data_IF_902253927463
#
_entry.id   IF_902253927463
#
_cell.length_a   1.000
_cell.length_b   1.000
_cell.length_c   1.000
_cell.angle_alpha   90.00
_cell.angle_beta   90.00
_cell.angle_gamma   90.00
#
_symmetry.space_group_name_H-M   'P 1'
#
loop_
_entity.id
_entity.type
_entity.pdbx_description
1 polymer ?
#
# COMPACT_ATOMS: atom_id res chain seq x y z
N UNK A 1 -10.42 -30.15 20.94
CA UNK A 1 -9.51 -31.24 20.38
C UNK A 1 -9.09 -30.01 19.39
N UNK A 2 -9.50 -28.96 19.02
CA UNK A 2 -8.18 -28.09 18.53
C UNK A 2 -7.08 -27.69 18.39
N UNK A 3 -7.07 -26.95 19.92
CA UNK A 3 -5.56 -26.14 20.39
C UNK A 3 -4.85 -27.00 20.26
N UNK A 4 -4.61 -28.31 21.23
CA UNK A 4 -3.88 -29.07 20.70
C UNK A 4 -3.15 -29.53 18.78
N UNK A 5 -4.44 -29.58 18.21
CA UNK A 5 -3.66 -30.06 17.17
C UNK A 5 -3.05 -28.21 16.40
N UNK A 6 -3.20 -27.57 16.76
CA UNK A 6 -2.93 -26.47 16.11
C UNK A 6 -1.34 -25.90 16.66
N UNK A 7 -1.33 -26.32 17.88
CA UNK A 7 -0.04 -26.22 18.89
C UNK A 7 0.74 -27.42 18.32
N UNK A 8 0.33 -28.36 18.36
CA UNK A 8 1.36 -29.93 17.68
C UNK A 8 1.45 -28.99 15.95
N UNK A 9 0.74 -28.62 14.92
CA UNK A 9 1.20 -28.31 13.81
C UNK A 9 1.96 -27.14 13.74
N UNK A 10 1.97 -26.35 14.73
CA UNK A 10 3.05 -25.47 15.05
C UNK A 10 4.34 -26.07 15.29
N UNK A 11 4.42 -26.53 16.28
CA UNK A 11 5.54 -27.09 16.64
C UNK A 11 6.35 -28.29 15.96
N UNK A 12 5.53 -29.08 15.10
CA UNK A 12 5.66 -30.24 14.37
C UNK A 12 6.32 -28.92 12.73
N UNK A 13 6.01 -27.71 12.39
CA UNK A 13 6.13 -27.14 11.10
C UNK A 13 7.64 -26.02 11.71
N UNK A 14 7.71 -25.87 12.93
CA UNK A 14 8.89 -25.27 13.46
C UNK A 14 10.28 -25.98 13.65
N UNK A 15 9.37 -27.38 13.65
CA UNK A 15 10.66 -28.62 13.91
C UNK A 15 11.29 -29.09 12.49
N UNK A 16 10.13 -28.78 11.41
CA UNK A 16 10.70 -29.53 9.95
C UNK A 16 11.75 -28.33 8.69
N UNK A 17 13.07 -28.30 8.52
CA UNK A 17 13.70 -27.53 8.13
C UNK A 17 13.17 -27.49 6.56
N UNK A 18 13.06 -25.83 5.85
CA UNK A 18 12.69 -25.95 3.98
C UNK A 18 13.84 -26.77 3.60
N UNK A 19 14.12 -28.28 3.76
CA UNK A 19 15.04 -28.48 2.79
C UNK A 19 15.23 -28.86 1.50
N UNK A 20 14.81 -28.09 0.73
CA UNK A 20 14.42 -28.49 -0.54
C UNK A 20 14.79 -26.50 -1.70
N UNK A 21 15.03 -25.83 -0.38
CA UNK A 21 14.93 -24.08 -1.28
C UNK A 21 16.18 -23.77 -0.23
N UNK A 22 17.06 -23.61 -1.78
CA UNK A 22 18.33 -22.88 -1.40
C UNK A 22 18.24 -21.07 -1.09
N UNK A 23 17.08 -20.67 -1.85
CA UNK A 23 17.26 -19.49 -1.41
C UNK A 23 15.91 -18.49 -0.79
N UNK A 24 15.42 -18.04 0.20
CA UNK A 24 13.79 -17.17 0.21
C UNK A 24 14.37 -15.79 0.45
N UNK A 25 13.89 -14.85 -0.63
CA UNK A 25 13.15 -13.20 -0.78
C UNK A 25 12.10 -13.40 0.13
N UNK A 26 12.49 -12.28 0.80
CA UNK A 26 11.38 -11.64 1.75
C UNK A 26 11.13 -10.11 1.62
N UNK A 27 10.08 -9.36 2.19
CA UNK A 27 9.79 -7.93 1.76
C UNK A 27 9.14 -7.87 3.09
N UNK A 28 9.64 -6.68 4.05
CA UNK A 28 8.97 -6.76 5.18
C UNK A 28 9.83 -4.67 5.82
N UNK A 29 8.63 -3.92 6.20
CA UNK A 29 8.90 -2.91 6.54
C UNK A 29 10.05 -1.85 5.54
N UNK A 30 9.71 -2.24 4.34
CA UNK A 30 10.67 -1.40 3.64
C UNK A 30 12.42 -1.84 3.35
N UNK A 31 12.27 -3.05 4.20
CA UNK A 31 13.59 -3.64 3.78
C UNK A 31 13.74 -5.10 2.98
N UNK A 32 14.26 -5.45 1.72
CA UNK A 32 14.39 -6.39 1.22
C UNK A 32 15.91 -7.40 1.42
N UNK A 33 15.39 -8.67 2.13
CA UNK A 33 15.96 -9.79 2.34
C UNK A 33 16.59 -11.07 1.54
N UNK A 34 17.36 -11.69 1.69
CA UNK A 34 17.81 -12.31 1.01
C UNK A 34 17.94 -13.55 1.54
N UNK A 35 17.60 -14.61 2.59
CA UNK A 35 17.97 -15.76 2.88
C UNK A 35 18.28 -16.89 2.13
N UNK A 36 19.73 -17.42 3.11
CA UNK A 36 20.48 -18.48 1.61
C UNK A 36 20.62 -19.61 2.81
N UNK A 37 20.70 -20.95 1.89
CA UNK A 37 20.68 -22.40 2.64
C UNK A 37 21.81 -22.36 3.26
N UNK A 38 22.19 -22.49 4.35
CA UNK A 38 23.62 -23.09 4.61
C UNK A 38 23.85 -24.32 4.90
N UNK A 39 25.43 -25.34 5.39
CA UNK A 39 25.54 -26.32 5.14
C UNK A 39 24.78 -27.17 6.31
N UNK A 40 23.86 -26.86 7.08
CA UNK A 40 23.32 -27.48 8.12
C UNK A 40 21.91 -27.12 7.67
N UNK A 41 21.21 -27.21 6.89
CA UNK A 41 19.64 -26.68 6.29
C UNK A 41 18.98 -25.89 6.75
N UNK A 42 19.73 -24.61 7.64
CA UNK A 42 19.29 -23.98 7.98
C UNK A 42 18.92 -22.78 7.05
N UNK A 43 18.01 -21.77 7.26
CA UNK A 43 18.13 -20.20 6.44
C UNK A 43 18.71 -19.03 7.27
N UNK A 44 19.87 -18.35 6.74
CA UNK A 44 20.39 -17.23 7.46
C UNK A 44 20.48 -16.34 6.48
N UNK A 45 20.44 -15.24 6.54
CA UNK A 45 20.60 -13.72 5.93
C UNK A 45 21.44 -13.48 5.00
N UNK A 46 21.71 -13.46 3.95
CA UNK A 46 22.84 -13.13 3.06
C UNK A 46 23.06 -12.27 2.53
N UNK A 47 21.92 -11.40 2.54
CA UNK A 47 21.90 -9.92 2.19
C UNK A 47 20.83 -9.54 2.28
N UNK A 48 20.80 -8.24 3.20
CA UNK A 48 20.02 -7.22 3.65
C UNK A 48 19.89 -5.77 2.78
N UNK A 49 19.20 -5.01 1.98
CA UNK A 49 18.53 -3.73 1.62
C UNK A 49 17.58 -3.05 1.88
N UNK A 50 17.82 -1.74 2.67
CA UNK A 50 16.68 -1.02 2.38
C UNK A 50 16.51 -0.22 1.11
N UNK A 51 14.96 -0.33 0.84
CA UNK A 51 14.11 0.28 -0.34
C UNK A 51 14.36 1.40 -0.24
N UNK A 52 14.02 2.16 -1.27
CA UNK A 52 13.35 3.63 -1.16
C UNK A 52 12.33 4.03 -0.24
N UNK A 53 11.26 2.83 -0.27
CA UNK A 53 10.31 3.23 1.20
C UNK A 53 10.96 3.72 2.28
N UNK A 54 12.07 3.58 2.82
CA UNK A 54 12.88 4.10 3.68
C UNK A 54 13.62 5.49 3.46
N UNK A 55 14.07 5.92 2.56
CA UNK A 55 14.86 7.17 1.65
C UNK A 55 14.14 8.27 1.83
N UNK A 56 15.08 9.46 2.04
CA UNK A 56 14.17 10.70 2.40
C UNK A 56 13.43 11.35 0.91
N UNK A 57 13.61 10.40 -0.28
CA UNK A 57 13.01 11.67 -1.46
C UNK A 57 11.29 10.77 -1.16
N UNK A 58 11.71 9.55 -1.23
CA UNK A 58 10.32 8.75 -1.11
C UNK A 58 9.50 9.33 0.08
N UNK A 59 9.93 9.16 1.10
CA UNK A 59 8.81 10.15 2.36
C UNK A 59 9.06 11.15 1.83
N UNK A 60 9.55 12.16 1.14
CA UNK A 60 8.96 13.41 1.51
C UNK A 60 7.42 13.37 0.08
N UNK A 61 7.79 12.47 -0.83
CA UNK A 61 6.76 12.58 -1.43
C UNK A 61 5.35 11.75 -1.21
N UNK A 62 5.55 11.06 -0.63
CA UNK A 62 4.29 10.44 0.61
C UNK A 62 3.63 11.01 1.01
N UNK A 63 4.62 12.45 1.96
CA UNK A 63 3.93 13.33 2.85
C UNK A 63 3.47 14.51 2.04
N UNK A 64 3.67 14.66 1.00
CA UNK A 64 3.30 15.57 0.22
C UNK A 64 1.80 15.26 -0.34
N UNK A 65 1.81 13.78 -0.39
CA UNK A 65 0.60 13.34 -1.22
C UNK A 65 -0.33 13.53 -0.19
N UNK A 66 0.12 12.92 1.23
CA UNK A 66 -0.81 12.72 2.63
C UNK A 66 -1.01 14.40 2.87
N UNK A 67 -0.31 14.83 3.16
CA UNK A 67 -0.72 16.20 3.94
C UNK A 67 -1.78 16.75 2.91
N UNK A 68 -1.35 16.93 1.57
CA UNK A 68 -2.00 17.84 0.40
C UNK A 68 -3.84 17.05 0.89
N UNK A 69 -4.15 16.05 0.80
CA UNK A 69 -5.08 15.26 0.67
C UNK A 69 -5.62 15.46 1.93
N UNK A 70 -5.00 15.63 3.66
CA UNK A 70 -5.79 15.61 4.61
C UNK A 70 -6.22 17.72 4.44
N UNK A 71 -5.32 18.53 3.49
CA UNK A 71 -5.68 20.04 3.56
C UNK A 71 -7.41 19.71 2.64
N UNK A 72 -6.83 19.01 2.14
CA UNK A 72 -8.42 19.18 1.21
C UNK A 72 -9.91 17.93 1.64
N UNK A 73 -9.28 17.61 2.65
CA UNK A 73 -10.29 17.21 3.67
C UNK A 73 -10.91 18.18 4.60
N UNK A 74 -9.92 18.80 5.07
CA UNK A 74 -10.29 19.65 6.34
C UNK A 74 -11.33 21.15 5.78
N UNK A 75 -10.32 21.22 4.10
CA UNK A 75 -11.15 22.23 3.17
C UNK A 75 -12.55 22.24 3.12
N UNK A 76 -12.80 20.80 2.32
CA UNK A 76 -13.88 20.20 1.96
C UNK A 76 -14.93 20.13 3.22
N UNK A 77 -14.48 19.64 4.19
CA UNK A 77 -15.44 19.41 5.75
C UNK A 77 -15.96 21.27 5.93
N UNK A 78 -15.36 22.19 6.24
CA UNK A 78 -15.79 23.48 6.28
C UNK A 78 -16.64 24.15 5.47
N UNK A 79 -15.78 23.73 3.82
CA UNK A 79 -16.95 24.09 2.87
C UNK A 79 -18.13 23.45 2.67
N UNK A 80 -18.51 22.25 3.36
CA UNK A 80 -19.61 21.34 3.15
C UNK A 80 -20.62 21.79 4.11
N UNK A 81 -20.11 21.76 6.07
CA UNK A 81 -21.26 21.83 6.40
C UNK A 81 -21.22 23.45 6.84
N UNK A 82 -20.29 24.48 6.64
CA UNK A 82 -20.78 25.91 6.53
C UNK A 82 -20.86 26.21 8.33
N UNK A 83 -19.71 25.18 8.64
CA UNK A 83 -18.85 25.54 10.16
C UNK A 83 -17.81 25.28 10.22
N UNK A 84 -17.00 25.83 10.75
CA UNK A 84 -15.50 25.50 11.64
C UNK A 84 -15.83 25.36 12.84
N UNK A 85 -15.35 24.21 13.48
CA UNK A 85 -15.51 23.47 14.25
C UNK A 85 -13.39 23.89 15.16
N UNK A 86 -13.48 23.19 16.05
CA UNK A 86 -12.17 23.19 16.92
C UNK A 86 -11.40 22.26 16.33
N UNK A 87 -11.51 21.32 16.26
CA UNK A 87 -11.16 20.21 15.36
C UNK A 87 -10.62 20.62 13.80
N UNK A 88 -11.56 21.02 12.93
CA UNK A 88 -10.85 21.93 12.11
C UNK A 88 -9.74 22.82 11.97
N UNK A 89 -9.64 23.62 12.72
CA UNK A 89 -8.65 24.11 13.32
C UNK A 89 -7.56 23.90 14.12
N UNK A 90 -7.31 22.57 14.72
CA UNK A 90 -6.40 22.28 15.21
C UNK A 90 -5.66 21.62 13.95
N UNK A 91 -6.38 20.87 13.29
CA UNK A 91 -5.85 20.04 11.64
C UNK A 91 -5.10 21.06 10.82
N UNK A 92 -5.50 21.96 10.55
CA UNK A 92 -4.65 22.92 10.02
C UNK A 92 -3.72 23.64 10.70
N UNK A 93 -3.75 23.77 11.89
CA UNK A 93 -2.57 24.38 12.58
C UNK A 93 -1.38 22.86 13.02
N UNK A 94 -2.18 21.97 12.91
CA UNK A 94 -0.80 20.72 12.78
C UNK A 94 -0.32 20.70 10.98
N UNK A 95 -1.00 20.81 10.38
CA UNK A 95 -0.87 20.59 8.97
C UNK A 95 0.22 21.79 8.69
N UNK A 96 0.15 22.95 9.22
CA UNK A 96 1.17 23.93 8.79
C UNK A 96 2.62 23.48 9.62
N UNK A 97 2.25 23.23 10.90
CA UNK A 97 3.55 22.57 11.61
C UNK A 97 4.81 21.40 10.90
N UNK A 98 3.66 20.45 10.77
CA UNK A 98 4.34 19.04 9.69
C UNK A 98 5.03 19.56 8.67
N UNK A 99 4.14 20.55 7.94
CA UNK A 99 4.49 20.94 6.62
C UNK A 99 6.21 22.06 6.68
N UNK A 100 6.03 22.98 7.93
CA UNK A 100 7.15 23.80 8.22
C UNK A 100 8.47 22.69 8.84
N UNK A 101 7.90 21.91 9.72
CA UNK A 101 8.87 20.20 9.73
C UNK A 101 9.57 20.40 8.82
N UNK A 102 8.75 19.71 7.54
CA UNK A 102 8.80 18.91 6.34
C UNK A 102 9.81 19.77 5.60
N UNK A 103 9.81 21.35 5.40
CA UNK A 103 10.53 22.51 4.96
C UNK A 103 11.98 22.50 5.51
N UNK A 104 11.95 22.02 6.80
CA UNK A 104 13.56 22.22 7.67
C UNK A 104 14.51 21.18 7.55
N UNK A 105 13.71 20.31 6.53
CA UNK A 105 14.92 18.84 6.57
C UNK A 105 15.91 19.51 5.24
N UNK A 106 17.01 18.81 5.33
CA UNK A 106 17.91 18.89 4.41
C UNK A 106 17.14 19.14 3.39
N UNK A 107 17.84 20.38 3.18
CA UNK A 107 17.41 21.27 1.90
C UNK A 107 18.35 20.64 0.44
N UNK A 108 19.37 19.44 0.11
CA UNK A 108 19.18 19.10 -1.14
C UNK A 108 17.91 17.99 -1.55
N UNK A 109 17.47 17.40 0.05
CA UNK A 109 15.83 16.85 -0.83
C UNK A 109 15.00 17.46 -0.30
N UNK A 110 14.80 18.71 0.00
CA UNK A 110 13.98 19.47 0.14
C UNK A 110 13.35 20.44 -1.59
N UNK A 111 14.93 20.90 -1.72
CA UNK A 111 14.52 21.92 -2.82
C UNK A 111 13.87 21.77 -4.10
N UNK A 112 13.68 20.75 -4.48
CA UNK A 112 13.05 20.56 -5.62
C UNK A 112 11.39 20.56 -4.64
N UNK A 113 11.05 19.81 -4.06
CA UNK A 113 9.38 19.89 -3.71
C UNK A 113 9.03 21.70 -3.07
N UNK A 114 10.24 22.44 -2.53
CA UNK A 114 9.73 23.55 -1.97
C UNK A 114 9.00 24.29 -2.45
N UNK A 115 8.33 24.79 -3.43
CA UNK A 115 6.79 25.36 -4.00
C UNK A 115 5.91 24.66 -3.55
N UNK A 116 5.44 23.15 -3.40
CA UNK A 116 5.03 22.69 -3.22
C UNK A 116 4.39 22.61 -1.92
N UNK A 117 5.17 22.40 -0.64
CA UNK A 117 5.46 22.53 0.45
C UNK A 117 5.08 23.71 0.83
N UNK A 118 5.80 25.00 0.22
CA UNK A 118 5.37 26.93 0.53
C UNK A 118 3.39 26.95 0.03
N UNK A 119 3.23 26.18 -1.07
CA UNK A 119 2.02 26.44 -1.65
C UNK A 119 0.59 25.65 -0.28
N UNK A 120 1.17 24.72 -0.32
CA UNK A 120 0.10 24.03 0.76
C UNK A 120 -0.03 24.60 2.22
N UNK A 121 1.24 25.33 2.89
CA UNK A 121 1.91 26.15 3.81
C UNK A 121 0.48 27.46 3.76
N UNK A 122 0.65 27.63 2.55
CA UNK A 122 -0.01 29.08 1.82
C UNK A 122 -1.69 29.27 2.26
N UNK A 123 -1.89 27.42 1.49
CA UNK A 123 -3.21 27.51 1.55
C UNK A 123 -3.90 27.47 3.36
N UNK A 124 -3.41 26.75 4.09
CA UNK A 124 -3.66 25.87 5.15
C UNK A 124 -3.80 27.79 5.80
N UNK A 125 -2.68 28.48 5.93
CA UNK A 125 -2.56 29.80 6.83
C UNK A 125 -3.90 30.37 6.39
N UNK A 126 -4.12 30.40 5.18
CA UNK A 126 -5.22 30.91 4.36
C UNK A 126 -6.46 30.95 4.96
N UNK A 127 -6.69 29.67 5.08
CA UNK A 127 -7.76 29.06 5.36
C UNK A 127 -7.71 29.14 7.29
N UNK A 128 -7.04 29.14 8.19
CA UNK A 128 -6.78 29.16 9.03
C UNK A 128 -6.81 30.68 9.66
N UNK A 129 -6.83 31.70 8.90
CA UNK A 129 -6.93 32.89 9.11
C UNK A 129 -8.15 33.72 8.62
N UNK A 130 -8.68 32.83 7.85
CA UNK A 130 -9.99 33.29 7.13
C UNK A 130 -11.01 33.59 7.99
N UNK A 131 -11.92 34.62 8.58
CA UNK A 131 -12.94 34.59 9.40
C UNK A 131 -14.47 33.99 8.52
N UNK A 132 -14.42 34.12 6.81
CA UNK A 132 -14.94 33.81 6.00
C UNK A 132 -15.27 33.07 5.47
N UNK A 133 -16.60 31.91 5.41
CA UNK A 133 -16.57 30.48 5.25
C UNK A 133 -16.77 30.33 3.89
N UNK A 134 -17.09 31.15 3.49
CA UNK A 134 -17.09 31.20 1.87
C UNK A 134 -15.99 31.54 0.48
N UNK A 135 -15.08 32.45 1.75
CA UNK A 135 -13.22 32.36 0.94
C UNK A 135 -12.98 31.19 0.97
N UNK A 136 -13.21 30.53 2.21
CA UNK A 136 -12.34 28.82 2.58
C UNK A 136 -13.14 28.01 1.27
N UNK A 137 -14.49 27.89 0.92
CA UNK A 137 -15.05 27.54 0.18
C UNK A 137 -14.70 27.81 -1.48
N UNK A 138 -14.31 29.08 -1.54
CA UNK A 138 -13.39 29.34 -2.85
C UNK A 138 -12.18 28.85 -2.81
N UNK A 139 -11.16 29.27 -1.77
CA UNK A 139 -10.02 28.64 -1.60
C UNK A 139 -10.09 26.90 -1.99
N UNK A 140 -11.05 26.58 -1.47
CA UNK A 140 -10.79 24.92 -1.94
C UNK A 140 -11.22 24.52 -3.21
N UNK A 141 -12.32 24.84 -3.63
CA UNK A 141 -12.39 25.13 -5.16
C UNK A 141 -11.27 25.22 -6.00
N UNK A 142 -10.61 26.05 -5.73
CA UNK A 142 -9.42 25.65 -6.37
C UNK A 142 -8.51 25.09 -5.85
N UNK A 143 -7.90 25.23 -5.27
CA UNK A 143 -7.06 23.73 -4.73
C UNK A 143 -7.24 22.51 -5.31
N UNK A 144 -8.37 21.93 -5.01
CA UNK A 144 -9.02 21.16 -5.15
C UNK A 144 -8.90 20.59 -7.08
N UNK A 145 -8.68 21.92 -7.99
CA UNK A 145 -8.66 21.39 -9.62
C UNK A 145 -6.94 21.61 -9.20
N UNK A 146 -6.21 21.94 -8.74
CA UNK A 146 -4.74 22.21 -9.01
C UNK A 146 -3.79 21.37 -8.25
N UNK A 147 -4.62 20.60 -7.19
CA UNK A 147 -4.01 19.33 -6.43
C UNK A 147 -3.93 18.21 -7.03
N UNK A 148 -4.94 17.64 -7.89
CA UNK A 148 -4.91 16.90 -8.29
C UNK A 148 -4.11 15.97 -9.33
N UNK A 149 -3.76 16.59 -10.09
CA UNK A 149 -2.61 16.58 -11.27
C UNK A 149 -1.27 16.65 -10.44
N UNK A 150 -0.81 17.25 -9.45
CA UNK A 150 0.02 17.45 -8.83
C UNK A 150 0.80 15.98 -7.75
N UNK A 151 -0.49 15.55 -7.47
CA UNK A 151 -0.48 14.52 -6.14
C UNK A 151 -0.05 13.45 -7.67
N UNK A 152 -1.00 13.57 -8.37
CA UNK A 152 -0.56 11.96 -9.00
C UNK A 152 0.66 12.10 -9.81
N UNK A 153 1.33 13.02 -10.12
CA UNK A 153 2.98 12.96 -10.07
C UNK A 153 3.58 12.43 -9.39
N UNK A 154 3.41 13.05 -7.95
CA UNK A 154 4.00 12.77 -6.91
C UNK A 154 3.90 10.54 -6.64
N UNK A 155 3.12 10.43 -6.94
CA UNK A 155 2.39 8.89 -7.03
C UNK A 155 2.83 8.43 -8.00
N UNK A 156 3.36 8.90 -8.94
CA UNK A 156 3.65 7.73 -10.44
C UNK A 156 5.65 8.48 -9.67
N UNK A 157 6.26 9.43 -9.13
CA UNK A 157 7.83 9.77 -8.87
C UNK A 157 7.36 8.09 -7.75
N UNK A 158 6.69 8.28 -6.70
CA UNK A 158 7.22 7.31 -5.25
C UNK A 158 6.85 5.81 -6.29
N UNK A 159 6.16 5.70 -7.01
CA UNK A 159 5.81 4.27 -7.40
C UNK A 159 7.18 3.93 -8.28
N UNK A 160 7.43 4.60 -9.48
CA UNK A 160 8.45 4.31 -10.36
C UNK A 160 9.85 4.42 -9.08
N UNK A 161 10.15 5.33 -8.26
CA UNK A 161 11.30 5.26 -7.00
C UNK A 161 11.20 3.62 -6.53
N UNK A 162 9.96 3.12 -5.76
CA UNK A 162 10.01 2.03 -5.23
C UNK A 162 10.13 0.47 -6.28
N UNK A 163 9.60 0.56 -6.99
CA UNK A 163 9.54 -0.43 -8.20
C UNK A 163 11.70 -0.66 -8.79
N UNK A 164 11.80 0.78 -9.56
CA UNK A 164 13.18 0.73 -9.62
C UNK A 164 14.39 0.62 -8.26
N UNK A 165 14.13 0.75 -7.31
CA UNK A 165 15.20 0.65 -5.99
C UNK A 165 14.89 -0.94 -5.73
N UNK A 166 13.66 -1.92 -5.84
CA UNK A 166 13.40 -3.28 -5.52
C UNK A 166 14.23 -3.90 -6.68
N UNK A 167 13.68 -3.59 -8.03
CA UNK A 167 14.59 -4.09 -9.12
C UNK A 167 16.14 -4.12 -8.97
N UNK A 168 16.63 -3.16 -8.52
CA UNK A 168 18.36 -2.53 -9.13
C UNK A 168 18.47 -3.52 -7.28
N UNK A 169 18.30 -3.66 -6.00
CA UNK A 169 18.47 -4.79 -4.86
C UNK A 169 18.47 -5.91 -5.68
N UNK A 170 17.49 -6.45 -6.11
CA UNK A 170 17.03 -7.85 -6.61
C UNK A 170 18.16 -8.12 -7.89
N UNK A 171 18.39 -7.49 -8.72
CA UNK A 171 18.98 -7.46 -9.98
C UNK A 171 20.52 -7.48 -9.33
N UNK A 172 21.04 -7.14 -8.16
CA UNK A 172 22.75 -6.96 -7.80
C UNK A 172 22.60 -8.48 -7.09
N UNK A 173 21.57 -9.58 -6.73
CA UNK A 173 22.12 -10.09 -5.97
C UNK A 173 21.64 -11.53 -7.06
N UNK A 174 22.24 -11.27 -8.10
CA UNK A 174 22.54 -12.06 -9.66
C UNK A 174 22.18 -13.58 -9.00
N UNK A 175 20.76 -13.85 -8.71
CA UNK A 175 19.69 -15.09 -8.61
C UNK A 175 19.75 -16.12 -9.80
N UNK A 176 20.53 -17.32 -9.99
CA UNK A 176 20.22 -18.07 -10.74
C UNK A 176 19.15 -18.98 -10.64
N UNK A 177 18.29 -18.37 -11.04
CA UNK A 177 16.17 -18.51 -10.98
C UNK A 177 16.74 -19.75 -12.06
N UNK A 178 17.35 -20.55 -12.64
CA UNK A 178 16.91 -21.57 -13.26
C UNK A 178 17.74 -22.80 -12.49
N UNK A 179 18.81 -22.62 -12.01
CA UNK A 179 19.52 -23.09 -10.97
C UNK A 179 19.35 -23.49 -9.42
N UNK A 180 18.62 -22.41 -9.21
CA UNK A 180 18.28 -22.41 -7.73
C UNK A 180 16.92 -22.50 -7.30
N UNK A 181 16.63 -22.86 -6.31
CA UNK A 181 15.49 -23.54 -5.75
C UNK A 181 14.82 -21.74 -4.80
N UNK A 182 14.52 -20.90 -5.33
CA UNK A 182 13.88 -19.73 -4.97
C UNK A 182 12.50 -19.67 -4.37
N UNK A 183 12.23 -19.38 -3.06
CA UNK A 183 10.82 -19.04 -2.56
C UNK A 183 10.89 -17.36 -2.67
N UNK A 184 9.34 -17.00 -2.71
CA UNK A 184 9.40 -15.54 -2.75
C UNK A 184 8.44 -15.50 -2.08
N UNK A 185 8.47 -14.67 -0.37
CA UNK A 185 7.54 -14.95 0.67
C UNK A 185 7.18 -13.49 0.80
N UNK A 186 5.77 -12.82 0.24
CA UNK A 186 5.14 -11.57 0.52
C UNK A 186 4.04 -11.73 1.18
N UNK A 187 3.75 -11.00 2.31
CA UNK A 187 2.95 -10.12 3.59
C UNK A 187 1.68 -10.36 2.50
N UNK A 188 0.37 -10.90 2.69
CA UNK A 188 -0.96 -10.45 2.47
C UNK A 188 -0.95 -8.92 3.17
N UNK A 189 -1.08 -8.33 1.98
CA UNK A 189 -1.50 -6.69 2.49
C UNK A 189 -2.92 -6.53 2.76
N UNK A 190 -3.48 -5.32 3.42
CA UNK A 190 -4.22 -5.17 4.46
C UNK A 190 -5.41 -4.51 2.77
N UNK A 191 -4.27 -4.22 1.49
CA UNK A 191 -4.52 -3.37 0.55
C UNK A 191 -4.39 -4.43 -0.67
N UNK A 192 -5.43 -4.20 -1.09
CA UNK A 192 -5.33 -5.12 -3.00
C UNK A 192 -4.24 -4.08 -3.70
N UNK A 193 -3.55 -4.82 -4.73
CA UNK A 193 -2.90 -4.43 -5.64
C UNK A 193 -1.28 -3.39 -4.99
N UNK A 194 -1.56 -4.46 -3.81
CA UNK A 194 0.01 -3.50 -3.22
C UNK A 194 1.73 -3.62 -3.95
N UNK A 195 1.83 -2.37 -4.24
CA UNK A 195 3.23 -2.48 -5.03
C UNK A 195 3.85 -2.92 -4.86
N UNK A 196 4.03 -3.73 -3.75
CA UNK A 196 5.93 -5.04 -3.94
C UNK A 196 5.35 -6.02 -4.50
N UNK A 197 3.84 -6.37 -4.11
CA UNK A 197 3.13 -7.48 -4.45
C UNK A 197 3.06 -7.74 -6.03
N UNK A 198 2.73 -6.52 -6.87
CA UNK A 198 2.72 -6.48 -8.37
C UNK A 198 4.36 -6.48 -9.05
N UNK A 199 5.19 -5.98 -7.97
CA UNK A 199 6.90 -6.63 -8.31
C UNK A 199 7.07 -7.56 -8.51
N UNK A 200 6.55 -8.40 -7.64
CA UNK A 200 7.13 -9.74 -7.03
C UNK A 200 6.15 -10.50 -7.74
N UNK A 201 4.60 -10.36 -8.36
CA UNK A 201 3.90 -11.06 -9.28
C UNK A 201 4.66 -10.84 -10.73
N UNK A 202 4.89 -9.59 -11.38
CA UNK A 202 5.85 -9.55 -12.84
C UNK A 202 7.11 -10.34 -12.42
N UNK A 203 7.71 -10.47 -11.66
CA UNK A 203 9.35 -11.04 -11.50
C UNK A 203 9.13 -12.31 -12.08
N UNK A 204 8.18 -13.26 -10.71
CA UNK A 204 7.86 -14.31 -11.42
C UNK A 204 7.05 -14.91 -12.43
N UNK A 205 6.54 -14.25 -13.11
CA UNK A 205 6.09 -14.04 -14.57
C UNK A 205 7.22 -14.10 -15.53
N UNK A 206 7.92 -13.20 -15.29
CA UNK A 206 9.18 -13.51 -16.52
C UNK A 206 10.48 -14.30 -16.16
N UNK A 207 10.11 -14.87 -15.01
CA UNK A 207 11.31 -15.72 -14.05
C UNK A 207 10.75 -17.00 -13.96
N UNK A 208 9.65 -17.52 -13.47
CA UNK A 208 9.15 -18.64 -13.03
C UNK A 208 7.91 -19.44 -13.24
N UNK A 209 7.53 -18.43 -13.79
CA UNK A 209 6.02 -19.00 -14.63
C UNK A 209 5.93 -20.72 -15.54
N UNK A 210 7.32 -20.42 -16.04
CA UNK A 210 7.21 -22.11 -16.85
C UNK A 210 8.85 -22.93 -15.87
N UNK A 211 9.14 -22.45 -15.02
CA UNK A 211 10.40 -23.12 -14.22
C UNK A 211 9.94 -23.56 -12.49
N UNK A 212 9.98 -25.05 -12.49
CA UNK A 212 9.92 -25.46 -11.32
C UNK A 212 10.81 -25.11 -10.29
N UNK A 213 11.42 -24.31 -10.10
CA UNK A 213 12.67 -23.82 -9.44
C UNK A 213 12.36 -22.22 -8.98
N UNK A 214 11.18 -21.75 -9.14
CA UNK A 214 10.58 -20.37 -8.65
C UNK A 214 9.60 -20.75 -7.73
N UNK A 215 9.08 -20.42 -6.58
CA UNK A 215 8.24 -20.57 -5.72
C UNK A 215 7.30 -19.67 -5.48
N UNK A 216 6.51 -19.26 -5.53
CA UNK A 216 6.02 -17.77 -4.66
C UNK A 216 4.66 -17.97 -3.99
N UNK A 217 4.70 -17.73 -2.83
CA UNK A 217 3.72 -17.75 -1.60
C UNK A 217 3.54 -16.10 -0.80
N UNK A 218 2.03 -16.52 -1.28
CA UNK A 218 1.67 -15.09 -0.60
C UNK A 218 1.33 -15.60 0.97
N UNK A 219 2.04 -15.42 2.32
CA UNK A 219 1.96 -15.33 3.60
C UNK A 219 0.77 -14.63 4.00
N UNK A 220 -0.20 -15.69 4.02
CA UNK A 220 -1.21 -15.28 5.13
C UNK A 220 -1.18 -14.83 6.41
N UNK A 221 -1.71 -13.73 7.05
CA UNK A 221 -1.42 -13.47 8.30
C UNK A 221 -1.30 -14.74 9.62
N UNK A 222 -0.69 -14.63 10.23
CA UNK A 222 -0.45 -15.93 10.99
C UNK A 222 -1.52 -16.10 12.24
N UNK A 223 -2.55 -14.99 12.32
CA UNK A 223 -2.74 -14.69 12.68
C UNK A 223 -4.81 -15.12 13.00
N UNK A 224 -5.36 -15.88 11.76
CA UNK A 224 -6.37 -16.61 11.81
C UNK A 224 -6.79 -17.26 13.01
N UNK A 225 -5.35 -18.31 13.12
CA UNK A 225 -5.90 -19.10 14.82
C UNK A 225 -5.20 -18.05 16.19
N UNK A 226 -4.73 -16.81 15.82
CA UNK A 226 -4.09 -16.22 16.99
C UNK A 226 -4.90 -14.85 17.55
N UNK A 227 -5.84 -14.65 16.39
CA UNK A 227 -6.22 -12.83 16.59
C UNK A 227 -7.77 -12.92 17.02
N UNK A 228 -7.38 -11.57 18.34
CA UNK A 228 -8.76 -11.47 19.43
C UNK A 228 -9.42 -11.07 18.85
N UNK A 229 -10.64 -11.38 19.38
CA UNK A 229 -12.15 -10.25 18.73
C UNK A 229 -11.45 -8.92 18.94
N UNK A 230 -11.04 -7.97 19.53
CA UNK A 230 -10.72 -7.08 19.96
C UNK A 230 -9.50 -6.54 18.32
N UNK A 231 -8.92 -7.59 18.23
CA UNK A 231 -7.97 -6.98 17.11
C UNK A 231 -8.73 -7.23 16.07
N UNK A 232 -10.04 -8.17 15.62
CA UNK A 232 -10.83 -8.16 14.14
C UNK A 232 -11.60 -6.67 14.72
N UNK A 233 -12.11 -6.25 15.66
CA UNK A 233 -12.68 -4.68 15.59
C UNK A 233 -11.69 -3.68 15.72
N UNK A 234 -10.46 -3.85 16.05
CA UNK A 234 -9.77 -2.43 15.63
C UNK A 234 -9.40 -2.44 14.05
N UNK A 235 -9.04 -3.51 13.85
CA UNK A 235 -9.44 -3.71 12.01
C UNK A 235 -10.29 -3.28 11.50
N UNK A 236 -11.77 -3.45 11.89
CA UNK A 236 -12.61 -3.36 11.30
C UNK A 236 -12.95 -1.58 11.43
N UNK A 237 -12.74 -0.98 12.65
CA UNK A 237 -12.69 0.29 12.88
C UNK A 237 -11.65 1.09 11.61
N UNK A 238 -10.34 0.45 11.57
CA UNK A 238 -9.50 1.18 10.87
C UNK A 238 -10.73 1.02 9.22
N UNK A 239 -10.32 0.16 8.77
CA UNK A 239 -11.41 -0.29 7.51
C UNK A 239 -12.63 0.45 7.18
N UNK A 240 -13.57 0.87 8.06
CA UNK A 240 -14.68 1.94 7.70
C UNK A 240 -14.21 3.26 8.07
N UNK A 241 -12.93 3.63 8.89
CA UNK A 241 -12.30 4.71 8.37
C UNK A 241 -11.67 5.27 7.03
N UNK A 242 -11.29 4.25 6.76
CA UNK A 242 -10.60 4.52 5.46
C UNK A 242 -11.52 4.22 4.64
N UNK A 243 -12.76 3.57 4.62
CA UNK A 243 -14.02 3.74 3.73
C UNK A 243 -14.30 5.42 3.78
N UNK A 244 -15.06 5.66 4.69
CA UNK A 244 -15.55 6.79 4.79
C UNK A 244 -14.27 8.40 4.05
N UNK A 245 -12.96 7.80 4.49
CA UNK A 245 -12.27 8.84 3.82
C UNK A 245 -12.40 8.56 2.53
N UNK A 246 -12.23 7.15 2.21
CA UNK A 246 -12.16 7.02 0.64
C UNK A 246 -13.19 7.54 -0.27
N UNK A 247 -14.33 7.15 0.31
CA UNK A 247 -15.56 8.17 -0.27
C UNK A 247 -15.45 9.47 -0.23
N UNK A 248 -15.26 10.20 0.64
CA UNK A 248 -15.42 11.61 0.71
C UNK A 248 -14.22 12.61 0.01
N UNK A 249 -13.14 11.44 -0.23
CA UNK A 249 -11.82 11.57 -1.41
C UNK A 249 -11.72 11.68 -2.46
N UNK A 250 -12.30 10.63 -2.76
CA UNK A 250 -11.93 9.74 -3.85
C UNK A 250 -13.22 9.50 -4.82
N UNK A 251 -14.70 9.76 -3.94
CA UNK A 251 -15.91 9.00 -4.79
C UNK A 251 -15.98 7.69 -4.37
N UNK A 252 -15.11 6.97 -4.01
CA UNK A 252 -15.53 5.42 -3.77
C UNK A 252 -14.88 5.07 -2.66
N UNK A 253 -15.69 4.09 -1.95
CA UNK A 253 -15.11 4.08 -0.24
C UNK A 253 -14.21 2.68 -0.58
N UNK A 254 -14.21 2.21 -1.61
CA UNK A 254 -13.12 1.26 -1.86
C UNK A 254 -11.75 1.70 -2.45
N UNK A 255 -12.00 2.68 -2.51
CA UNK A 255 -10.19 3.18 -3.10
C UNK A 255 -9.48 3.20 -2.15
N UNK A 256 -9.60 2.96 -1.15
CA UNK A 256 -8.53 3.16 -0.38
C UNK A 256 -8.23 1.89 0.48
N UNK A 257 -8.92 0.50 -0.25
CA UNK A 257 -8.50 -0.70 0.16
C UNK A 257 -7.80 -1.04 -1.32
N UNK A 258 -7.08 -0.67 -2.09
CA UNK A 258 -5.94 -0.46 -2.83
C UNK A 258 -4.76 0.53 -2.86
N UNK A 259 -4.03 -0.11 -3.17
CA UNK A 259 -2.69 0.76 -3.20
C UNK A 259 -2.89 2.07 -3.69
N UNK A 260 -2.61 3.10 -3.37
CA UNK A 260 -2.25 4.44 -4.53
C UNK A 260 -1.29 4.49 -5.13
N UNK A 261 -0.30 3.97 -5.09
CA UNK A 261 0.55 3.20 -5.75
C UNK A 261 0.74 2.34 -7.18
N UNK A 262 -0.44 1.63 -6.86
CA UNK A 262 -1.06 0.40 -7.43
C UNK A 262 -1.30 0.49 -8.95
N UNK A 263 -2.09 1.43 -9.33
CA UNK A 263 -2.40 2.02 -10.91
C UNK A 263 -1.48 2.62 -11.52
N UNK A 264 0.14 2.68 -11.09
CA UNK A 264 0.82 3.58 -11.36
C UNK A 264 2.36 2.25 -11.90
N UNK A 265 2.28 1.21 -11.11
CA UNK A 265 2.91 -0.04 -11.22
C UNK A 265 3.36 -0.67 -12.74
N UNK A 266 2.32 -0.88 -13.89
CA UNK A 266 2.15 -1.70 -14.66
C UNK A 266 3.19 -0.98 -15.83
N UNK A 267 3.20 0.29 -16.12
CA UNK A 267 4.02 0.86 -16.99
C UNK A 267 5.20 1.06 -16.39
N UNK A 268 5.79 1.14 -15.20
CA UNK A 268 6.90 0.62 -14.51
C UNK A 268 7.30 -0.53 -14.62
N UNK A 269 6.75 -2.03 -14.40
CA UNK A 269 7.36 -3.15 -14.71
C UNK A 269 7.16 -3.65 -16.06
N UNK A 270 6.76 -2.61 -17.01
CA UNK A 270 6.67 -3.31 -18.58
C UNK A 270 8.19 -2.57 -18.66
N UNK A 271 8.60 -1.45 -18.24
CA UNK A 271 9.77 -0.77 -18.30
C UNK A 271 10.90 -1.91 -18.26
N UNK A 272 10.87 -2.69 -16.73
CA UNK A 272 11.82 -3.14 -15.82
C UNK A 272 12.01 -4.47 -16.27
N UNK A 273 11.06 -5.18 -16.95
CA UNK A 273 10.70 -6.10 -17.44
C UNK A 273 10.40 -6.35 -19.10
N UNK A 274 11.18 -6.02 -19.51
CA UNK A 274 11.11 -5.95 -21.33
C UNK A 274 10.10 -7.14 -21.66
N UNK A 275 10.08 -8.68 -21.55
CA UNK A 275 8.89 -9.59 -21.70
C UNK A 275 7.51 -9.59 -21.16
N UNK A 276 7.81 -8.28 -20.12
CA UNK A 276 6.16 -8.40 -19.22
C UNK A 276 5.52 -7.55 -20.30
N UNK A 277 4.51 -8.62 -21.18
CA UNK A 277 3.52 -7.72 -21.89
C UNK A 277 1.97 -8.13 -21.02
N UNK A 278 1.63 -6.98 -20.68
CA UNK A 278 0.27 -6.99 -19.96
C UNK A 278 -0.67 -8.15 -21.16
N UNK A 279 -0.56 -8.95 -21.50
CA UNK A 279 -1.68 -9.52 -22.42
C UNK A 279 -2.79 -10.66 -21.36
N UNK A 280 -3.54 -9.95 -20.45
CA UNK A 280 -4.75 -10.56 -19.71
C UNK A 280 -5.10 -9.25 -18.64
N UNK A 281 -6.69 -8.90 -19.19
CA UNK A 281 -7.48 -8.70 -18.30
C UNK A 281 -7.48 -9.42 -17.56
N UNK A 282 -7.36 -9.28 -16.20
CA UNK A 282 -7.20 -10.41 -14.94
C UNK A 282 -8.60 -10.76 -14.46
N UNK A 283 -8.84 -12.26 -15.65
CA UNK A 283 -9.68 -13.26 -14.78
C UNK A 283 -9.26 -13.47 -13.55
N UNK A 284 -10.32 -13.12 -12.31
CA UNK A 284 -9.85 -13.40 -10.93
C UNK A 284 -10.23 -15.32 -10.66
N UNK A 285 -8.53 -15.75 -11.30
CA UNK A 285 -9.04 -17.17 -11.08
C UNK A 285 -7.92 -18.02 -10.17
N UNK A 286 -8.59 -18.35 -9.43
CA UNK A 286 -8.30 -19.59 -8.27
C UNK A 286 -7.12 -19.25 -6.86
N UNK A 287 -6.17 -18.03 -6.78
CA UNK A 287 -5.36 -18.06 -5.32
C UNK A 287 -6.12 -17.55 -4.12
N UNK A 288 -6.84 -16.89 -3.99
CA UNK A 288 -7.85 -16.19 -2.67
C UNK A 288 -9.04 -17.34 -2.89
N UNK A 289 -9.09 -17.85 -1.60
CA UNK A 289 -10.73 -18.71 -1.33
C UNK A 289 -11.47 -17.71 -0.75
N UNK A 290 -11.01 -16.33 -0.23
CA UNK A 290 -11.90 -15.15 -0.09
C UNK A 290 -12.54 -14.39 -1.28
N UNK A 291 -12.39 -14.26 -2.22
CA UNK A 291 -12.90 -13.88 -3.00
C UNK A 291 -13.94 -13.76 -3.62
N UNK A 292 -14.60 -15.34 -3.35
CA UNK A 292 -15.57 -16.34 -3.76
C UNK A 292 -16.74 -15.57 -2.58
N UNK A 293 -16.45 -15.97 -1.95
CA UNK A 293 -17.51 -15.54 -0.70
C UNK A 293 -17.83 -14.44 -0.51
N UNK A 294 -17.53 -13.26 -0.97
CA UNK A 294 -18.28 -11.80 -0.96
C UNK A 294 -18.87 -11.69 -2.32
N UNK A 295 -18.47 -12.24 -3.46
CA UNK A 295 -19.43 -11.82 -4.89
C UNK A 295 -20.90 -13.09 -4.30
N UNK A 296 -20.77 -14.19 -3.66
CA UNK A 296 -21.91 -14.82 -3.40
C UNK A 296 -23.06 -13.47 -2.37
N UNK A 297 -22.41 -13.00 -1.81
CA UNK A 297 -23.41 -12.56 -0.40
C UNK A 297 -23.73 -10.62 -1.46
N UNK A 298 -23.39 -10.63 -2.33
CA UNK A 298 -24.38 -9.57 -3.10
C UNK A 298 -25.33 -10.53 -4.38
N UNK A 299 -25.17 -11.50 -4.68
CA UNK A 299 -26.19 -12.08 -5.05
C UNK A 299 -27.51 -12.91 -4.70
N UNK A 300 -26.98 -12.61 -3.12
CA UNK A 300 -28.30 -13.16 -2.32
C UNK A 300 -29.33 -12.02 -1.51
N UNK A 301 -28.93 -10.80 -1.81
CA UNK A 301 -29.20 -9.57 -1.68
C UNK A 301 -30.30 -8.92 -2.61
N UNK A 302 -30.47 -9.72 -3.78
CA UNK A 302 -31.27 -8.92 -4.84
C UNK A 302 -31.88 -9.90 -5.07
N UNK A 303 -32.50 -11.25 -4.31
CA UNK A 303 -33.39 -12.12 -4.48
C UNK A 303 -34.82 -11.44 -3.72
N UNK A 304 -35.55 -10.90 -4.25
CA UNK A 304 -36.60 -10.99 -4.33
C UNK A 304 -37.50 -11.34 -3.28
N UNK A 305 -38.64 -10.27 -2.17
CA UNK A 305 -39.30 -10.79 -0.79
C UNK A 305 -40.18 -11.33 -2.04
N UNK A 306 -40.94 -12.70 -1.43
CA UNK A 306 -42.06 -13.20 -1.70
C UNK A 306 -43.24 -12.33 -1.34
N UNK A 307 -44.41 -11.67 -1.98
CA UNK A 307 -45.52 -11.14 -1.90
C UNK A 307 -46.68 -12.19 -1.38
N UNK A 308 -46.71 -12.10 0.47
CA UNK A 308 -47.57 -12.50 0.33
C UNK A 308 -48.70 -11.98 0.73
N UNK A 309 -49.87 -12.75 -0.27
CA UNK A 309 -50.74 -12.13 -0.55
C UNK A 309 -52.22 -12.65 0.71
N UNK A 310 -52.73 -11.66 1.28
CA UNK A 310 -53.78 -11.50 2.25
C UNK A 310 -55.32 -11.06 1.10
#
# INVERSE_FOLDING_TARGET
>A
MGKNFLDYHRRTSLSQPLTNIDHVITYHNGILELWGKQNDHRLDIQDSAETEALKPTYNILKSLSHNSVILDCVLRSISTYQVRTSQDELDLLNLVELLTELRSKDPHYIKPYQAAIEQLIFIADKARLSACLREIACLQARYSGEISSVNEGYLKQAAELQLTGMHQIISRWNLAFNKTRVLIAVAEGPKEDLIEGQYFDALYKVKGEDKPNLDYVVMLPKQLGTITGACLIDNLRERLLNQSIAKNMLGCPKKMARDVLGPYAPAVLERLFASYSQSSKIKPDRHSFFHQAVEKAVSLQNASCPKIQG
#
